data_IF_373285695159
#
_entry.id   IF_373285695159
#
_cell.length_a   1.000
_cell.length_b   1.000
_cell.length_c   1.000
_cell.angle_alpha   90.00
_cell.angle_beta   90.00
_cell.angle_gamma   90.00
#
_symmetry.space_group_name_H-M   'P 1'
#
loop_
_entity.id
_entity.type
_entity.pdbx_description
1 polymer ?
#
# COMPACT_ATOMS: atom_id res chain seq x y z
N UNK A 1 -47.23 -12.96 -19.25
CA UNK A 1 -46.55 -13.07 -20.40
C UNK A 1 -45.85 -12.24 -20.77
N UNK A 2 -44.56 -12.40 -20.96
CA UNK A 2 -43.25 -11.65 -20.80
C UNK A 2 -43.54 -10.52 -22.14
N UNK A 3 -43.84 -9.29 -22.00
CA UNK A 3 -43.72 -8.37 -23.15
C UNK A 3 -42.24 -8.51 -24.09
N UNK A 4 -42.59 -8.71 -25.44
CA UNK A 4 -40.98 -9.15 -26.34
C UNK A 4 -40.79 -7.81 -26.47
N UNK A 5 -39.49 -7.33 -25.87
CA UNK A 5 -38.80 -6.46 -26.63
C UNK A 5 -37.79 -6.58 -27.28
N UNK A 6 -37.34 -5.64 -28.38
CA UNK A 6 -36.58 -5.38 -28.75
C UNK A 6 -35.21 -5.14 -28.33
N UNK A 7 -33.94 -5.00 -28.45
CA UNK A 7 -32.67 -4.97 -27.81
C UNK A 7 -32.52 -2.97 -28.22
N UNK A 8 -32.80 -2.38 -29.24
CA UNK A 8 -33.32 -1.41 -29.80
C UNK A 8 -33.98 -0.29 -28.68
N UNK A 9 -35.60 -1.05 -28.21
CA UNK A 9 -36.67 -0.52 -27.22
C UNK A 9 -35.84 -0.20 -25.95
N UNK A 10 -34.95 -1.07 -25.82
CA UNK A 10 -34.16 -1.33 -24.39
C UNK A 10 -33.29 0.05 -24.34
N UNK A 11 -32.49 0.58 -25.56
CA UNK A 11 -31.56 1.39 -25.84
C UNK A 11 -32.72 2.52 -25.70
N UNK A 12 -33.84 2.37 -26.43
CA UNK A 12 -34.39 3.87 -26.40
C UNK A 12 -35.59 4.16 -24.65
N UNK A 13 -35.43 3.36 -24.50
CA UNK A 13 -36.19 3.21 -23.25
C UNK A 13 -35.05 3.49 -22.01
N UNK A 14 -33.62 3.38 -22.03
CA UNK A 14 -32.93 3.49 -20.76
C UNK A 14 -32.00 5.57 -22.14
N UNK A 15 -32.70 5.97 -22.83
CA UNK A 15 -31.55 7.08 -23.25
C UNK A 15 -32.10 8.15 -22.73
N UNK A 16 -32.69 8.56 -22.35
CA UNK A 16 -33.22 9.39 -21.21
C UNK A 16 -32.58 9.36 -19.51
N UNK A 17 -32.24 8.36 -19.41
CA UNK A 17 -31.70 8.20 -18.26
C UNK A 17 -29.94 8.18 -18.45
N UNK A 18 -29.69 8.65 -16.79
CA UNK A 18 -27.66 8.97 -16.72
C UNK A 18 -27.14 7.66 -16.63
N UNK A 19 -27.38 6.52 -17.62
CA UNK A 19 -26.80 4.89 -17.28
C UNK A 19 -25.31 5.31 -18.20
N UNK A 20 -24.21 5.02 -17.40
CA UNK A 20 -23.49 4.82 -18.01
C UNK A 20 -22.79 3.91 -18.64
N UNK A 21 -23.04 2.79 -17.79
CA UNK A 21 -23.10 1.43 -18.17
C UNK A 21 -24.15 0.37 -17.91
N UNK A 22 -24.19 -0.88 -18.92
CA UNK A 22 -24.99 -2.30 -18.13
C UNK A 22 -24.05 -3.23 -17.66
N UNK A 23 -24.08 -3.01 -16.37
CA UNK A 23 -23.26 -4.57 -15.62
C UNK A 23 -24.07 -5.34 -14.79
N UNK A 24 -23.75 -6.90 -14.83
CA UNK A 24 -24.54 -8.12 -14.33
C UNK A 24 -26.08 -8.16 -15.01
N UNK A 25 -26.42 -7.32 -16.17
CA UNK A 25 -27.78 -7.38 -16.57
C UNK A 25 -27.93 -8.85 -17.32
N UNK A 26 -28.83 -9.87 -17.03
CA UNK A 26 -29.11 -11.40 -17.86
C UNK A 26 -30.04 -10.83 -18.59
N UNK A 27 -30.33 -10.64 -20.07
CA UNK A 27 -31.85 -10.72 -20.57
C UNK A 27 -32.18 -11.99 -20.93
N UNK A 28 -32.98 -12.49 -20.44
CA UNK A 28 -33.77 -13.48 -20.42
C UNK A 28 -34.57 -13.74 -21.47
N UNK A 29 -34.76 -14.52 -22.76
CA UNK A 29 -35.20 -14.82 -24.03
C UNK A 29 -35.05 -15.04 -25.12
N UNK A 30 -35.52 -15.56 -26.24
CA UNK A 30 -35.30 -16.15 -27.45
C UNK A 30 -34.90 -14.82 -28.21
N UNK A 31 -33.28 -14.78 -28.64
CA UNK A 31 -32.59 -13.66 -28.82
C UNK A 31 -32.98 -14.41 -30.86
N UNK A 32 -33.88 -13.56 -31.65
CA UNK A 32 -33.46 -13.14 -32.78
C UNK A 32 -32.78 -12.13 -33.51
N UNK A 33 -31.56 -12.83 -33.91
CA UNK A 33 -30.75 -11.59 -34.56
C UNK A 33 -31.18 -11.83 -36.13
N UNK A 34 -31.99 -11.06 -36.63
CA UNK A 34 -32.04 -10.93 -38.83
C UNK A 34 -31.12 -10.28 -39.31
N UNK A 35 -29.94 -10.71 -39.00
CA UNK A 35 -28.87 -10.53 -40.09
C UNK A 35 -29.01 -10.41 -41.61
N UNK A 36 -29.87 -9.03 -41.84
CA UNK A 36 -29.75 -8.54 -43.59
C UNK A 36 -28.28 -8.83 -44.18
N UNK A 37 -28.08 -9.83 -44.88
CA UNK A 37 -26.99 -9.16 -46.06
C UNK A 37 -26.97 -8.55 -46.70
N UNK A 38 -26.02 -6.96 -46.33
CA UNK A 38 -26.43 -6.61 -47.83
C UNK A 38 -25.25 -6.63 -48.75
N UNK A 39 -25.90 -6.19 -49.96
CA UNK A 39 -24.96 -7.04 -51.31
C UNK A 39 -23.56 -6.41 -51.17
N UNK A 40 -22.74 -5.90 -50.72
CA UNK A 40 -21.82 -5.85 -50.97
C UNK A 40 -20.85 -6.30 -49.62
N UNK A 41 -20.85 -7.04 -48.82
CA UNK A 41 -20.00 -8.03 -47.96
C UNK A 41 -19.65 -7.29 -46.87
N UNK A 42 -20.04 -5.97 -46.21
CA UNK A 42 -19.52 -5.18 -45.03
C UNK A 42 -20.55 -5.51 -43.98
N UNK A 43 -19.83 -5.51 -42.49
CA UNK A 43 -20.69 -5.70 -41.84
C UNK A 43 -21.80 -4.84 -40.84
N UNK A 44 -22.71 -5.31 -40.90
CA UNK A 44 -24.00 -4.48 -40.70
C UNK A 44 -24.12 -3.09 -39.50
N UNK A 45 -23.17 -3.88 -38.79
CA UNK A 45 -22.82 -2.71 -37.57
C UNK A 45 -21.94 -1.52 -38.42
N UNK A 46 -21.41 -1.57 -39.31
CA UNK A 46 -20.18 -1.29 -39.39
C UNK A 46 -20.88 -0.02 -40.73
N UNK A 47 -22.24 -0.76 -41.56
CA UNK A 47 -22.99 0.15 -42.32
C UNK A 47 -23.84 0.88 -42.05
N UNK A 48 -23.97 0.25 -40.50
CA UNK A 48 -25.16 0.88 -39.94
C UNK A 48 -24.62 2.48 -39.42
N UNK A 49 -23.27 2.54 -38.59
CA UNK A 49 -22.90 3.38 -37.95
C UNK A 49 -22.15 4.33 -39.18
N UNK A 50 -21.34 3.69 -40.48
CA UNK A 50 -21.06 4.50 -41.24
C UNK A 50 -22.42 5.31 -42.41
N UNK A 51 -23.62 4.48 -41.97
CA UNK A 51 -24.76 5.07 -42.34
C UNK A 51 -25.23 6.53 -41.71
N UNK A 52 -25.30 6.30 -40.40
CA UNK A 52 -25.31 7.59 -39.41
C UNK A 52 -24.76 8.53 -39.70
N UNK A 53 -23.77 8.35 -39.70
CA UNK A 53 -22.58 9.49 -39.56
C UNK A 53 -22.45 10.36 -40.80
N UNK A 54 -22.59 9.66 -42.00
CA UNK A 54 -22.86 10.12 -43.62
C UNK A 54 -23.86 10.96 -43.56
N UNK A 55 -25.03 10.24 -42.66
CA UNK A 55 -26.58 11.17 -42.67
C UNK A 55 -26.16 12.68 -42.01
N UNK A 56 -25.73 12.48 -40.59
CA UNK A 56 -25.08 13.97 -40.00
C UNK A 56 -24.28 14.82 -41.06
N UNK A 57 -23.30 14.26 -42.15
CA UNK A 57 -22.67 14.70 -42.66
C UNK A 57 -23.34 16.23 -44.04
N UNK A 58 -24.38 15.35 -44.01
CA UNK A 58 -25.42 15.55 -45.18
C UNK A 58 -26.08 16.24 -44.75
N UNK A 59 -26.55 16.23 -43.63
CA UNK A 59 -27.63 17.25 -42.58
C UNK A 59 -26.60 18.54 -42.28
N UNK A 60 -25.45 18.11 -42.24
CA UNK A 60 -24.48 19.60 -41.74
C UNK A 60 -24.26 20.08 -43.30
N UNK A 61 -24.39 19.60 -44.26
CA UNK A 61 -24.20 20.36 -45.11
C UNK A 61 -25.40 21.17 -46.20
N UNK A 62 -26.52 20.69 -45.58
CA UNK A 62 -27.96 21.11 -45.92
C UNK A 62 -27.93 22.11 -45.12
N UNK A 63 -27.72 22.58 -43.64
CA UNK A 63 -27.22 23.73 -42.62
C UNK A 63 -26.77 24.83 -43.61
N UNK A 64 -25.33 24.59 -43.86
CA UNK A 64 -24.24 25.44 -44.65
C UNK A 64 -24.82 25.70 -45.78
N UNK A 65 -25.15 25.39 -46.27
CA UNK A 65 -26.01 25.71 -48.23
C UNK A 65 -27.16 26.44 -47.64
N UNK A 66 -27.78 26.16 -46.21
CA UNK A 66 -28.95 27.16 -45.62
C UNK A 66 -28.53 28.29 -45.68
N UNK A 67 -27.19 28.76 -44.48
CA UNK A 67 -26.48 29.77 -44.22
C UNK A 67 -26.25 30.69 -45.45
N UNK A 68 -25.86 30.42 -46.69
CA UNK A 68 -25.25 31.15 -47.88
C UNK A 68 -26.63 31.12 -48.67
N UNK A 69 -28.03 31.08 -48.00
CA UNK A 69 -29.05 31.07 -48.90
C UNK A 69 -29.32 30.67 -50.11
N UNK A 70 -29.27 29.70 -50.09
CA UNK A 70 -29.72 28.54 -51.19
C UNK A 70 -30.36 27.41 -50.91
N UNK A 71 -31.93 27.50 -51.66
CA UNK A 71 -32.93 27.02 -51.19
C UNK A 71 -33.32 25.53 -51.07
N UNK A 72 -32.74 25.14 -50.43
CA UNK A 72 -32.43 23.09 -49.86
C UNK A 72 -33.53 22.68 -49.90
N UNK A 73 -34.57 23.94 -49.22
CA UNK A 73 -36.29 22.97 -49.03
C UNK A 73 -36.53 22.20 -49.98
N UNK A 74 -36.26 21.99 -51.12
CA UNK A 74 -37.07 21.60 -52.79
C UNK A 74 -36.06 20.23 -52.90
N UNK A 75 -35.23 19.47 -52.22
CA UNK A 75 -34.09 18.75 -52.57
C UNK A 75 -34.65 17.66 -51.67
N UNK A 76 -35.34 17.67 -50.82
CA UNK A 76 -35.58 16.33 -49.54
C UNK A 76 -37.14 16.19 -49.96
N UNK A 77 -37.40 15.42 -50.47
CA UNK A 77 -38.05 14.11 -51.15
C UNK A 77 -38.04 13.20 -50.58
N UNK A 78 -38.47 13.13 -48.98
CA UNK A 78 -38.42 11.76 -48.77
C UNK A 78 -40.04 11.34 -47.69
N UNK A 79 -40.57 10.55 -48.42
CA UNK A 79 -41.32 9.71 -47.05
C UNK A 79 -41.45 9.26 -46.16
N UNK A 80 -42.26 9.77 -45.20
CA UNK A 80 -42.25 9.71 -43.96
C UNK A 80 -42.71 8.23 -42.91
N UNK A 81 -41.35 7.71 -42.53
CA UNK A 81 -41.92 6.35 -42.36
C UNK A 81 -42.63 6.14 -41.47
N UNK A 82 -43.38 5.40 -41.24
CA UNK A 82 -44.84 5.42 -40.26
C UNK A 82 -43.97 5.50 -38.31
N UNK A 83 -44.58 6.17 -38.01
CA UNK A 83 -44.46 5.95 -36.12
C UNK A 83 -44.27 4.87 -35.65
N UNK A 84 -43.28 4.12 -34.91
CA UNK A 84 -42.85 3.42 -34.37
C UNK A 84 -44.24 3.67 -33.09
N UNK A 85 -44.76 2.57 -32.69
CA UNK A 85 -45.89 2.81 -30.89
C UNK A 85 -44.50 3.37 -30.42
N UNK A 86 -44.71 4.16 -29.13
CA UNK A 86 -43.96 5.16 -28.12
C UNK A 86 -43.94 4.08 -27.10
N UNK A 87 -42.93 4.12 -26.95
CA UNK A 87 -42.58 3.01 -25.77
C UNK A 87 -42.02 3.41 -24.42
N UNK A 88 -42.91 3.56 -23.45
CA UNK A 88 -42.82 4.26 -22.32
C UNK A 88 -41.49 4.35 -21.52
N UNK A 89 -41.60 5.91 -21.63
CA UNK A 89 -40.07 6.48 -21.31
C UNK A 89 -40.22 6.03 -19.17
N UNK A 90 -39.08 5.61 -19.11
CA UNK A 90 -38.48 4.96 -17.56
C UNK A 90 -38.99 6.98 -17.17
N UNK A 91 -39.30 7.31 -15.92
CA UNK A 91 -39.59 8.56 -15.43
C UNK A 91 -38.60 8.37 -14.13
N UNK A 92 -37.87 7.49 -13.89
CA UNK A 92 -37.23 7.16 -12.58
C UNK A 92 -36.52 6.38 -12.55
N UNK A 93 -35.43 5.53 -12.54
CA UNK A 93 -34.97 4.15 -12.10
C UNK A 93 -35.24 4.31 -10.64
N UNK A 94 -35.16 2.73 -10.05
CA UNK A 94 -35.27 2.38 -8.74
C UNK A 94 -34.29 3.15 -8.04
N UNK A 95 -34.31 3.40 -7.12
CA UNK A 95 -32.90 3.98 -6.27
C UNK A 95 -32.50 3.08 -5.79
N UNK A 96 -31.04 2.69 -6.10
CA UNK A 96 -30.33 1.70 -5.37
C UNK A 96 -28.95 2.24 -4.32
N UNK A 97 -29.12 2.26 -3.36
CA UNK A 97 -28.17 2.61 -2.70
C UNK A 97 -26.88 1.60 -2.76
N UNK A 98 -25.97 2.37 -3.38
CA UNK A 98 -24.29 1.86 -3.00
C UNK A 98 -24.35 1.46 -1.80
N UNK A 99 -23.85 0.36 -1.15
CA UNK A 99 -23.08 0.27 0.15
C UNK A 99 -22.34 -0.34 0.26
N UNK A 100 -21.05 0.31 0.70
CA UNK A 100 -20.14 -0.33 1.22
C UNK A 100 -19.88 -0.54 2.20
N UNK A 101 -19.20 -2.06 2.44
CA UNK A 101 -18.98 -2.36 3.83
C UNK A 101 -19.44 -3.29 4.27
N UNK A 102 -19.61 -4.54 3.65
CA UNK A 102 -20.22 -5.78 3.68
C UNK A 102 -19.30 -6.79 3.05
N UNK A 103 -18.53 -7.12 2.99
CA UNK A 103 -17.72 -8.60 2.39
C UNK A 103 -17.70 -9.40 3.90
N UNK A 104 -18.64 -10.10 3.95
CA UNK A 104 -19.15 -11.52 4.67
C UNK A 104 -17.82 -12.32 5.17
N UNK A 105 -16.82 -12.58 4.00
CA UNK A 105 -15.61 -12.90 4.25
C UNK A 105 -14.51 -12.29 5.27
N UNK A 106 -14.95 -11.17 5.25
CA UNK A 106 -14.23 -10.70 6.26
C UNK A 106 -14.49 -10.99 7.75
N UNK A 107 -13.73 -12.26 8.36
CA UNK A 107 -14.60 -12.47 9.68
C UNK A 107 -13.54 -12.38 10.90
N UNK A 108 -12.40 -12.33 10.77
CA UNK A 108 -11.84 -11.34 12.16
C UNK A 108 -10.78 -10.27 11.84
N UNK A 109 -10.76 -9.21 13.35
CA UNK A 109 -9.78 -7.75 12.25
C UNK A 109 -8.61 -8.07 12.95
N UNK A 110 -7.62 -7.29 12.11
CA UNK A 110 -5.97 -7.18 12.67
C UNK A 110 -5.88 -6.91 13.82
N UNK A 111 -5.32 -7.44 14.34
CA UNK A 111 -4.86 -7.16 15.92
C UNK A 111 -4.59 -5.76 16.04
N UNK A 112 -4.77 -4.87 16.88
CA UNK A 112 -4.24 -3.67 17.29
C UNK A 112 -3.30 -4.04 18.09
N UNK A 113 -1.94 -3.17 17.74
CA UNK A 113 -0.72 -3.42 18.46
C UNK A 113 -0.19 -1.98 19.16
N UNK A 114 -0.16 -1.44 20.41
CA UNK A 114 0.80 -0.07 20.77
C UNK A 114 1.57 -0.23 20.63
N UNK A 115 2.59 0.66 20.48
CA UNK A 115 3.88 1.04 20.64
C UNK A 115 4.59 2.34 21.25
N UNK A 116 5.42 2.10 22.12
CA UNK A 116 5.60 2.85 23.06
C UNK A 116 4.37 3.09 24.64
N UNK A 117 5.16 3.82 25.33
CA UNK A 117 4.10 3.85 26.79
C UNK A 117 4.54 5.56 27.27
N UNK A 118 3.91 6.13 27.21
CA UNK A 118 3.56 7.49 28.30
C UNK A 118 3.88 7.05 29.70
N UNK A 119 4.26 7.97 30.14
CA UNK A 119 3.85 8.49 31.68
C UNK A 119 2.99 8.10 32.18
N UNK A 120 1.67 7.87 31.72
CA UNK A 120 0.34 7.09 32.63
C UNK A 120 0.60 6.02 32.62
N UNK A 121 1.24 5.01 31.88
CA UNK A 121 1.50 3.79 31.44
C UNK A 121 2.79 3.08 32.29
N UNK A 122 3.86 3.59 32.45
CA UNK A 122 4.91 3.32 32.89
C UNK A 122 6.05 3.68 32.84
N UNK A 123 5.84 4.67 30.98
CA UNK A 123 6.95 5.01 30.56
C UNK A 123 7.31 6.30 30.43
N UNK A 124 8.42 7.00 29.28
CA UNK A 124 8.44 8.42 29.08
C UNK A 124 8.74 8.87 27.68
N UNK A 125 7.88 8.08 26.95
CA UNK A 125 7.52 8.46 25.62
C UNK A 125 6.07 9.68 25.57
N UNK A 126 6.79 10.59 24.51
CA UNK A 126 5.28 11.52 24.36
C UNK A 126 3.95 11.20 24.18
N UNK A 127 4.20 10.15 23.27
CA UNK A 127 2.82 9.72 22.60
C UNK A 127 3.43 7.86 22.63
N UNK A 128 1.96 7.70 22.20
CA UNK A 128 2.13 6.03 21.85
C UNK A 128 1.09 6.21 19.99
N UNK A 129 2.02 5.22 19.37
CA UNK A 129 1.03 4.77 18.62
C UNK A 129 0.53 3.38 17.99
N UNK A 130 -0.70 3.35 17.36
CA UNK A 130 -0.98 2.05 17.27
C UNK A 130 -0.79 1.54 15.81
N UNK A 131 -0.68 0.23 15.72
CA UNK A 131 -0.66 -0.37 14.23
C UNK A 131 -1.99 -1.47 14.32
N UNK A 132 -2.47 -1.57 13.06
CA UNK A 132 -3.48 -2.59 12.83
C UNK A 132 -5.14 -1.94 13.08
N UNK A 133 -5.95 -3.29 13.37
CA UNK A 133 -7.15 -2.66 13.55
C UNK A 133 -8.06 -2.97 12.62
N UNK A 134 -7.41 -3.37 11.11
CA UNK A 134 -8.42 -3.39 10.02
C UNK A 134 -9.43 -4.52 9.99
N UNK A 135 -10.34 -3.69 9.21
CA UNK A 135 -11.62 -4.96 8.69
C UNK A 135 -11.87 -5.49 7.06
N UNK A 136 -10.73 -4.59 6.56
CA UNK A 136 -10.74 -5.00 4.87
C UNK A 136 -9.48 -5.10 4.77
N UNK A 137 -9.22 -4.59 3.57
CA UNK A 137 -7.84 -4.45 3.00
C UNK A 137 -7.53 -2.90 3.12
N UNK A 138 -6.14 -2.89 3.21
CA UNK A 138 -5.71 -1.53 3.11
C UNK A 138 -6.15 0.00 2.03
N UNK A 139 -6.95 0.73 2.29
CA UNK A 139 -7.42 1.67 1.83
C UNK A 139 -8.91 1.66 0.84
N UNK A 140 -9.39 0.22 1.14
CA UNK A 140 -10.49 -0.41 0.71
C UNK A 140 -11.45 0.16 1.50
N UNK A 141 -13.10 0.29 0.17
CA UNK A 141 -14.01 0.38 0.73
C UNK A 141 -14.72 0.07 1.64
N UNK A 142 -14.29 -1.03 1.76
CA UNK A 142 -14.97 -2.31 2.63
C UNK A 142 -14.98 -1.81 4.45
N UNK A 143 -14.31 -1.36 4.72
CA UNK A 143 -14.10 -1.18 6.39
C UNK A 143 -13.12 0.35 6.52
N UNK A 144 -13.88 1.12 7.39
CA UNK A 144 -12.72 2.00 8.25
C UNK A 144 -11.29 1.85 8.34
N UNK A 145 -10.23 2.17 7.80
CA UNK A 145 -8.92 1.96 8.12
C UNK A 145 -8.43 2.61 9.45
N UNK A 146 -8.51 1.97 10.56
CA UNK A 146 -8.35 2.96 12.06
C UNK A 146 -7.09 3.57 12.16
N UNK A 147 -6.55 2.75 11.72
CA UNK A 147 -4.80 3.38 11.76
C UNK A 147 -4.35 3.54 10.76
N UNK A 148 -3.26 4.89 10.18
CA UNK A 148 -2.68 5.07 9.09
C UNK A 148 -1.76 4.03 8.93
N UNK A 149 -0.48 3.81 8.16
CA UNK A 149 0.86 3.55 7.80
C UNK A 149 1.61 4.45 8.95
N UNK A 150 2.39 3.87 9.31
CA UNK A 150 3.65 4.85 10.07
C UNK A 150 4.97 4.37 9.60
N UNK A 151 5.94 5.39 9.82
CA UNK A 151 7.33 5.63 9.52
C UNK A 151 8.47 5.13 10.21
N UNK A 152 9.44 4.20 10.93
CA UNK A 152 10.78 4.58 11.67
C UNK A 152 11.50 4.72 10.81
N UNK A 153 12.59 5.28 11.03
CA UNK A 153 13.92 5.96 10.26
C UNK A 153 14.83 5.20 11.03
N UNK A 154 15.77 4.69 10.37
CA UNK A 154 17.05 3.87 11.08
C UNK A 154 17.95 5.26 11.35
N UNK A 155 18.41 4.45 12.80
CA UNK A 155 19.54 5.09 13.02
C UNK A 155 20.65 3.94 13.56
N UNK A 156 21.75 4.16 13.68
CA UNK A 156 23.05 3.59 13.66
C UNK A 156 23.61 3.71 15.10
N UNK A 157 24.08 2.53 16.30
CA UNK A 157 25.13 2.93 16.99
C UNK A 157 26.49 3.16 16.74
N UNK A 158 26.65 3.33 15.60
CA UNK A 158 28.24 3.43 14.56
C UNK A 158 27.66 3.70 13.35
N UNK A 159 28.86 4.46 13.17
CA UNK A 159 29.14 5.03 11.70
C UNK A 159 28.93 3.57 11.11
N UNK A 160 28.03 3.95 9.56
CA UNK A 160 28.75 2.42 8.61
C UNK A 160 28.46 3.20 7.22
N UNK A 161 28.81 2.16 6.83
CA UNK A 161 28.56 2.43 5.26
C UNK A 161 27.05 2.71 4.46
N UNK A 162 27.15 3.66 3.74
CA UNK A 162 25.77 4.17 3.15
C UNK A 162 26.26 4.38 1.61
N UNK A 163 24.84 4.31 1.14
CA UNK A 163 24.84 4.90 -0.13
C UNK A 163 25.10 6.46 -0.02
N UNK A 164 25.33 7.26 -0.90
CA UNK A 164 25.81 8.86 -1.19
C UNK A 164 24.32 9.87 -0.44
N UNK A 165 23.63 8.83 -1.51
CA UNK A 165 22.10 9.58 -1.38
C UNK A 165 21.29 9.78 0.06
N UNK A 166 21.62 8.53 0.65
CA UNK A 166 20.87 8.56 2.48
C UNK A 166 22.14 9.15 2.62
N UNK A 167 23.32 8.99 2.99
CA UNK A 167 24.63 9.62 3.81
C UNK A 167 24.39 11.28 3.90
N UNK A 168 24.58 11.67 2.60
CA UNK A 168 24.28 13.45 2.77
C UNK A 168 23.57 13.89 3.70
N UNK A 169 22.69 12.95 4.18
CA UNK A 169 21.49 13.52 5.04
C UNK A 169 21.83 13.45 6.33
N UNK A 170 23.38 12.87 6.65
CA UNK A 170 23.06 12.70 7.98
C UNK A 170 24.49 12.69 8.72
N UNK A 171 25.38 13.61 7.37
CA UNK A 171 27.04 13.40 8.08
C UNK A 171 27.01 14.17 8.98
N UNK A 172 26.11 15.22 9.78
CA UNK A 172 26.19 15.82 10.80
C UNK A 172 26.43 15.47 12.24
N UNK A 173 25.53 14.23 11.94
CA UNK A 173 25.13 13.16 13.45
C UNK A 173 25.82 11.44 13.09
N UNK A 174 26.24 11.17 11.95
CA UNK A 174 26.39 9.85 12.37
C UNK A 174 27.55 9.20 13.23
N UNK A 175 28.27 10.13 14.17
CA UNK A 175 28.90 9.64 15.50
C UNK A 175 28.10 9.89 16.43
N UNK A 176 26.90 10.34 16.55
CA UNK A 176 26.04 10.88 17.61
C UNK A 176 24.62 10.14 17.61
N UNK A 177 24.72 8.62 18.11
CA UNK A 177 23.41 8.24 17.98
C UNK A 177 21.88 8.79 18.39
N UNK A 178 21.99 10.01 19.79
CA UNK A 178 21.04 10.56 20.28
C UNK A 178 20.66 12.14 19.41
N UNK A 179 21.89 12.23 19.04
CA UNK A 179 21.82 13.33 17.65
C UNK A 179 20.96 13.39 16.57
N UNK A 180 21.68 12.09 16.03
CA UNK A 180 21.48 11.47 14.83
C UNK A 180 19.58 11.45 15.29
N UNK A 181 18.93 10.69 16.20
CA UNK A 181 17.86 10.24 16.87
C UNK A 181 16.94 11.71 17.02
N UNK A 182 17.36 12.91 17.25
CA UNK A 182 16.87 14.19 17.37
C UNK A 182 17.04 14.29 15.89
N UNK A 183 17.49 14.47 14.70
CA UNK A 183 17.25 14.97 13.24
C UNK A 183 16.22 13.87 12.63
N UNK A 184 16.42 12.73 12.81
CA UNK A 184 15.21 12.13 11.67
C UNK A 184 13.61 12.33 12.47
N UNK A 185 13.73 12.70 13.77
CA UNK A 185 12.21 13.07 14.38
C UNK A 185 11.92 14.43 13.98
N UNK A 186 13.09 15.74 14.41
CA UNK A 186 12.70 17.08 13.53
C UNK A 186 13.16 17.38 12.42
N UNK A 187 13.74 16.85 11.63
CA UNK A 187 13.81 17.17 10.95
C UNK A 187 12.85 16.57 9.45
N UNK A 188 13.22 15.21 9.56
CA UNK A 188 12.70 14.53 8.66
C UNK A 188 11.58 13.66 9.23
N UNK A 189 10.58 14.42 10.29
CA UNK A 189 9.05 13.90 10.44
C UNK A 189 9.22 12.22 10.61
N UNK A 190 9.88 11.46 11.54
CA UNK A 190 10.32 9.97 11.67
C UNK A 190 9.03 9.73 12.77
N UNK A 191 7.86 8.49 12.66
CA UNK A 191 6.72 8.59 13.70
C UNK A 191 7.62 7.57 14.94
N UNK A 192 8.51 6.96 14.51
CA UNK A 192 9.40 6.09 15.30
C UNK A 192 10.65 6.44 14.81
N UNK A 193 11.88 5.87 16.00
CA UNK A 193 13.16 5.69 15.64
C UNK A 193 13.41 4.12 16.01
N UNK A 194 14.24 3.71 14.82
CA UNK A 194 14.60 2.08 14.72
C UNK A 194 16.40 2.78 15.05
N UNK A 195 16.58 2.24 16.10
CA UNK A 195 17.80 2.07 16.42
C UNK A 195 18.67 0.74 16.69
N UNK A 196 19.47 0.36 15.19
CA UNK A 196 20.48 -0.60 14.82
C UNK A 196 21.61 -0.64 15.76
N UNK A 197 21.93 -1.86 16.65
CA UNK A 197 23.03 -1.80 17.19
C UNK A 197 23.65 -2.65 16.92
N UNK A 198 24.51 -1.88 15.68
CA UNK A 198 25.78 -2.99 14.17
C UNK A 198 26.98 -3.01 15.25
N UNK A 199 27.32 -2.88 15.86
CA UNK A 199 28.50 -2.38 16.74
C UNK A 199 28.32 -3.66 17.32
N UNK A 200 27.64 -4.57 17.68
CA UNK A 200 27.86 -5.92 18.42
C UNK A 200 28.35 -7.16 17.39
N UNK A 201 28.32 -6.84 15.99
CA UNK A 201 28.90 -7.67 15.17
C UNK A 201 29.72 -8.28 15.47
N UNK A 202 30.27 -9.26 16.04
CA UNK A 202 31.63 -10.13 16.43
C UNK A 202 32.62 -10.24 14.99
N UNK A 203 32.19 -9.87 13.50
CA UNK A 203 33.14 -9.02 12.49
C UNK A 203 33.43 -8.16 12.94
N UNK A 204 33.06 -6.90 13.16
CA UNK A 204 33.08 -5.67 13.56
C UNK A 204 33.57 -4.82 14.65
N UNK A 205 33.21 -4.82 15.46
CA UNK A 205 33.62 -3.66 17.11
C UNK A 205 33.51 -5.27 18.23
N UNK A 206 32.04 -6.01 17.83
CA UNK A 206 31.96 -6.92 18.66
C UNK A 206 31.46 -6.52 20.31
N UNK A 207 31.14 -5.38 19.88
CA UNK A 207 30.74 -4.33 21.64
C UNK A 207 29.91 -5.24 21.81
N UNK A 208 29.93 -5.70 23.41
CA UNK A 208 29.37 -6.27 24.33
C UNK A 208 28.09 -5.60 24.66
N UNK A 209 27.00 -6.52 24.58
CA UNK A 209 25.77 -6.12 25.14
C UNK A 209 25.43 -4.88 26.08
N UNK A 210 26.02 -5.39 26.97
CA UNK A 210 25.75 -3.82 28.24
C UNK A 210 26.62 -2.50 27.96
N UNK A 211 27.27 -3.01 27.06
CA UNK A 211 28.00 -1.63 26.05
C UNK A 211 27.09 -1.16 25.32
N UNK A 212 26.34 -1.75 24.49
CA UNK A 212 25.61 -1.48 23.20
C UNK A 212 23.95 -0.89 23.71
N UNK A 213 23.68 -1.74 25.14
CA UNK A 213 22.73 -1.02 25.20
C UNK A 213 22.56 0.46 25.85
N UNK A 214 23.80 0.92 25.87
CA UNK A 214 23.23 2.22 26.41
C UNK A 214 23.18 3.43 25.13
N UNK A 215 23.54 2.94 24.29
CA UNK A 215 23.18 3.76 23.06
C UNK A 215 21.37 3.60 23.17
N UNK A 216 20.88 2.50 23.37
CA UNK A 216 19.53 2.69 23.25
C UNK A 216 19.16 3.55 24.86
N UNK A 217 19.19 3.28 25.83
CA UNK A 217 19.46 4.41 26.63
C UNK A 217 19.42 6.09 26.31
N UNK A 218 20.45 6.36 25.55
CA UNK A 218 20.69 7.54 25.33
C UNK A 218 19.67 8.24 23.95
N UNK A 219 18.98 7.30 23.08
CA UNK A 219 18.05 7.32 22.51
C UNK A 219 16.86 7.23 22.70
N UNK A 220 16.77 6.33 24.32
CA UNK A 220 15.09 6.79 24.99
C UNK A 220 15.15 8.36 25.47
N UNK A 221 16.55 8.61 25.85
CA UNK A 221 16.38 10.05 26.63
C UNK A 221 16.54 11.07 26.09
N UNK A 222 16.60 11.43 24.34
CA UNK A 222 17.22 11.84 23.14
C UNK A 222 15.75 12.15 22.47
N UNK A 223 15.05 11.24 22.36
CA UNK A 223 13.55 11.69 21.66
C UNK A 223 12.29 10.67 22.22
N UNK A 224 11.24 11.44 22.47
CA UNK A 224 9.90 11.43 22.64
C UNK A 224 9.16 10.13 22.12
N UNK A 225 8.94 9.87 20.80
CA UNK A 225 8.66 9.42 19.68
C UNK A 225 8.95 7.48 20.38
N UNK A 226 7.65 6.34 19.82
CA UNK A 226 8.11 5.39 20.34
C UNK A 226 9.64 4.63 19.42
N UNK A 227 10.06 3.74 19.97
CA UNK A 227 11.53 3.05 19.36
C UNK A 227 11.30 1.53 19.19
N UNK A 228 11.75 1.10 17.91
CA UNK A 228 11.91 0.01 17.35
C UNK A 228 14.04 -0.47 17.67
N UNK A 229 14.49 -1.79 18.39
CA UNK A 229 15.61 -1.87 18.78
C UNK A 229 15.79 -3.03 17.97
N UNK A 230 16.87 -2.97 17.02
CA UNK A 230 17.60 -3.69 16.21
C UNK A 230 18.74 -4.16 16.50
N UNK A 231 19.02 -5.74 16.24
CA UNK A 231 20.68 -6.25 16.44
C UNK A 231 21.56 -5.93 15.59
N UNK A 232 22.21 -6.30 15.73
CA UNK A 232 23.41 -7.20 14.27
C UNK A 232 23.04 -7.79 12.67
N UNK A 233 22.35 -8.64 13.44
CA UNK A 233 21.94 -9.41 12.70
C UNK A 233 22.45 -10.72 12.86
N UNK A 234 23.50 -11.07 13.95
CA UNK A 234 24.02 -12.02 14.01
C UNK A 234 23.17 -13.08 14.89
N UNK A 235 22.70 -14.26 14.80
CA UNK A 235 21.93 -15.02 14.94
C UNK A 235 22.25 -15.65 16.74
N UNK A 236 23.46 -15.40 17.28
CA UNK A 236 23.85 -16.07 18.24
C UNK A 236 23.89 -14.67 19.29
N UNK A 237 24.80 -13.43 18.51
CA UNK A 237 24.49 -12.34 19.69
C UNK A 237 23.77 -11.73 20.00
N UNK A 238 22.73 -11.56 18.80
CA UNK A 238 21.37 -10.92 18.79
C UNK A 238 20.56 -11.14 20.03
N UNK A 239 20.26 -12.44 20.70
CA UNK A 239 19.35 -12.79 21.33
C UNK A 239 19.96 -12.02 22.60
N UNK A 240 21.09 -12.23 23.18
CA UNK A 240 22.37 -11.34 24.30
C UNK A 240 21.70 -9.69 24.37
N UNK A 241 22.01 -9.13 23.20
CA UNK A 241 22.15 -7.76 22.77
C UNK A 241 20.52 -7.52 23.21
N UNK A 242 19.55 -7.89 22.70
CA UNK A 242 18.07 -8.05 22.76
C UNK A 242 17.62 -8.01 24.22
N UNK A 243 17.70 -8.82 24.62
CA UNK A 243 17.61 -8.98 26.21
C UNK A 243 18.03 -8.23 27.29
N UNK A 244 19.51 -7.65 26.92
CA UNK A 244 19.71 -6.07 27.63
C UNK A 244 19.29 -5.40 27.38
N UNK A 245 19.02 -4.87 25.58
CA UNK A 245 18.55 -3.87 25.50
C UNK A 245 17.16 -3.62 26.10
N UNK A 246 16.26 -4.84 25.76
CA UNK A 246 14.70 -4.41 26.79
C UNK A 246 15.01 -4.42 28.33
N UNK A 247 16.04 -5.11 29.11
CA UNK A 247 16.08 -4.49 30.42
C UNK A 247 16.47 -2.98 30.58
N UNK A 248 17.41 -2.28 29.81
CA UNK A 248 17.10 -0.73 29.50
C UNK A 248 16.17 0.22 29.53
N UNK A 249 15.67 -0.42 28.70
CA UNK A 249 14.19 0.16 27.71
C UNK A 249 12.96 -0.54 28.89
N UNK A 250 13.14 -0.93 29.90
CA UNK A 250 11.59 -1.33 30.73
C UNK A 250 10.67 -0.57 30.81
N UNK A 251 9.09 -1.02 30.28
CA UNK A 251 8.21 -0.62 30.67
C UNK A 251 8.25 0.63 29.58
N UNK A 252 8.74 1.03 28.75
CA UNK A 252 8.91 2.17 27.15
C UNK A 252 8.11 1.08 26.23
N UNK A 253 7.88 0.03 26.21
CA UNK A 253 6.98 -0.48 25.10
C UNK A 253 7.21 -0.35 23.61
N UNK A 254 8.80 -1.12 23.46
CA UNK A 254 9.55 -0.74 22.41
C UNK A 254 9.34 -2.21 21.25
N UNK A 255 9.68 -2.10 20.61
CA UNK A 255 9.32 -2.97 19.64
C UNK A 255 11.50 -3.82 19.45
N UNK A 256 10.97 -5.27 19.61
CA UNK A 256 12.10 -5.92 19.81
C UNK A 256 12.54 -6.41 18.23
N UNK A 257 13.09 -6.40 18.19
CA UNK A 257 13.81 -6.71 16.48
C UNK A 257 15.25 -7.51 15.68
N UNK A 258 14.63 -8.77 16.03
CA UNK A 258 13.52 -9.55 16.26
C UNK A 258 13.44 -11.15 16.68
N UNK A 259 12.55 -11.48 16.52
CA UNK A 259 12.16 -12.59 16.68
C UNK A 259 12.42 -13.94 15.64
N UNK A 260 12.48 -15.29 15.50
CA UNK A 260 12.92 -15.62 14.96
C UNK A 260 12.76 -17.54 14.56
N UNK A 261 12.80 -18.11 13.72
CA UNK A 261 13.04 -19.59 14.05
C UNK A 261 14.34 -19.95 13.58
N UNK A 262 15.29 -19.17 13.07
CA UNK A 262 16.89 -19.54 13.27
C UNK A 262 17.50 -18.68 14.47
N UNK A 263 16.65 -17.87 15.59
CA UNK A 263 16.93 -17.30 16.43
C UNK A 263 16.56 -18.03 17.38
N UNK A 264 17.20 -17.28 18.84
CA UNK A 264 16.89 -18.02 19.78
C UNK A 264 15.50 -17.04 20.14
N UNK A 265 14.30 -16.95 19.57
CA UNK A 265 13.00 -16.34 19.91
C UNK A 265 12.48 -16.61 21.14
N UNK A 266 12.55 -17.53 21.59
CA UNK A 266 12.17 -17.96 23.29
C UNK A 266 12.57 -16.67 24.42
N UNK A 267 14.14 -17.04 24.24
CA UNK A 267 15.05 -15.88 24.58
C UNK A 267 13.90 -14.03 24.81
N UNK A 268 14.36 -13.80 23.37
CA UNK A 268 13.58 -12.63 23.06
C UNK A 268 12.15 -12.45 23.64
N UNK A 269 11.53 -13.07 23.54
CA UNK A 269 9.80 -13.85 23.88
C UNK A 269 10.34 -13.41 25.66
N UNK A 270 11.00 -13.90 26.02
CA UNK A 270 11.20 -14.25 27.24
C UNK A 270 11.16 -12.47 28.10
N UNK A 271 12.43 -11.86 27.32
CA UNK A 271 12.70 -10.57 27.53
C UNK A 271 11.27 -9.44 27.43
N UNK A 272 10.63 -9.74 26.15
CA UNK A 272 9.92 -9.10 26.03
C UNK A 272 8.90 -9.01 27.13
N UNK A 273 8.38 -9.90 27.52
CA UNK A 273 7.50 -10.49 28.50
C UNK A 273 7.27 -9.67 29.95
N UNK A 274 8.90 -10.15 30.19
CA UNK A 274 9.34 -9.65 31.38
C UNK A 274 9.53 -7.75 32.05
N UNK A 275 9.94 -7.65 30.74
CA UNK A 275 10.19 -6.14 30.55
C UNK A 275 9.11 -5.24 29.62
N UNK A 276 7.70 -5.96 29.59
CA UNK A 276 6.83 -5.35 28.67
C UNK A 276 6.86 -4.66 27.24
N UNK A 277 7.46 -5.47 26.36
CA UNK A 277 7.76 -4.95 24.87
C UNK A 277 7.43 -5.95 24.07
N UNK A 278 7.35 -5.41 22.74
CA UNK A 278 6.55 -5.79 21.77
C UNK A 278 7.36 -6.69 21.02
N UNK A 279 7.04 -7.88 20.27
CA UNK A 279 7.81 -8.64 19.59
C UNK A 279 7.73 -8.48 18.20
N UNK A 280 9.00 -8.38 17.11
CA UNK A 280 8.61 -8.17 15.70
C UNK A 280 9.03 -9.91 15.60
N UNK A 281 7.54 -10.58 14.49
CA UNK A 281 7.99 -12.01 14.18
C UNK A 281 8.41 -11.66 12.80
N UNK A 282 9.82 -12.04 12.93
CA UNK A 282 10.61 -12.19 11.80
C UNK A 282 10.41 -13.49 10.59
N UNK A 283 10.31 -13.61 9.75
CA UNK A 283 10.64 -14.88 8.63
C UNK A 283 10.74 -14.54 7.58
N UNK A 284 11.40 -15.80 6.42
CA UNK A 284 11.78 -15.30 4.83
C UNK A 284 10.45 -15.69 4.08
N UNK A 285 9.90 -14.83 3.77
CA UNK A 285 8.84 -14.78 2.44
C UNK A 285 8.01 -16.35 2.68
N UNK A 286 7.72 -16.52 3.66
CA UNK A 286 7.53 -18.23 3.76
C UNK A 286 6.33 -17.91 4.94
N UNK A 287 4.93 -18.36 4.59
CA UNK A 287 3.63 -18.15 5.34
C UNK A 287 3.36 -19.10 6.67
N UNK A 288 3.91 -20.17 6.14
CA UNK A 288 3.28 -21.70 7.24
C UNK A 288 4.74 -21.20 8.17
N UNK A 289 6.08 -21.18 7.84
CA UNK A 289 6.59 -20.26 8.91
C UNK A 289 6.05 -19.60 9.70
N UNK A 290 6.02 -18.53 8.79
CA UNK A 290 5.39 -17.06 9.72
C UNK A 290 4.04 -17.76 10.62
N UNK A 291 2.97 -18.72 10.34
CA UNK A 291 2.35 -19.09 10.83
C UNK A 291 2.96 -19.76 11.91
N UNK A 292 4.05 -21.12 12.53
CA UNK A 292 4.33 -21.34 13.34
C UNK A 292 4.59 -20.58 13.90
N UNK A 293 5.85 -19.64 13.70
CA UNK A 293 7.04 -18.74 14.50
C UNK A 293 5.18 -17.65 15.59
N UNK A 294 4.09 -17.36 14.46
CA UNK A 294 3.49 -16.67 15.60
C UNK A 294 2.86 -17.95 16.63
N UNK A 295 2.37 -18.77 16.68
CA UNK A 295 1.74 -19.89 17.45
C UNK A 295 2.85 -20.23 18.47
N UNK A 296 3.98 -20.08 18.05
CA UNK A 296 5.12 -20.89 18.77
C UNK A 296 5.38 -19.52 20.18
N UNK A 297 5.14 -17.95 19.55
CA UNK A 297 5.27 -16.92 20.51
C UNK A 297 4.13 -16.90 21.00
N UNK A 298 3.07 -17.09 20.64
CA UNK A 298 1.71 -17.25 21.81
C UNK A 298 1.70 -18.22 22.28
N UNK A 299 1.60 -19.32 21.95
CA UNK A 299 1.22 -21.09 23.21
C UNK A 299 2.63 -21.43 24.11
N UNK A 300 3.87 -21.16 23.56
CA UNK A 300 5.10 -21.72 23.84
C UNK A 300 5.73 -20.86 24.97
N UNK A 301 5.73 -19.31 24.09
CA UNK A 301 6.28 -17.88 25.15
C UNK A 301 5.59 -17.19 25.85
N UNK A 302 4.21 -17.77 25.71
CA UNK A 302 2.87 -16.81 26.37
C UNK A 302 3.32 -15.31 26.02
N UNK A 303 3.66 -14.92 24.59
CA UNK A 303 3.30 -13.54 23.93
C UNK A 303 2.17 -13.10 23.66
N UNK A 304 1.48 -12.12 24.56
CA UNK A 304 -0.24 -11.56 24.06
C UNK A 304 0.07 -10.86 22.94
N UNK A 305 -1.17 -11.29 22.68
CA UNK A 305 -1.11 -11.31 20.82
C UNK A 305 -1.35 -9.50 20.54
N UNK A 306 -1.75 -8.67 21.53
CA UNK A 306 -1.78 -7.02 21.42
C UNK A 306 0.11 -6.98 21.24
N UNK A 307 1.14 -7.73 21.47
CA UNK A 307 2.65 -7.34 21.57
C UNK A 307 3.24 -8.45 20.59
N UNK A 308 2.73 -8.57 19.13
CA UNK A 308 3.15 -9.46 17.64
C UNK A 308 3.33 -8.49 16.93
N UNK A 309 4.02 -8.15 15.98
CA UNK A 309 4.18 -7.56 14.51
C UNK A 309 4.47 -8.59 13.96
N UNK A 310 4.12 -8.74 13.02
CA UNK A 310 5.03 -9.27 11.69
C UNK A 310 5.70 -9.47 10.74
N UNK A 311 6.97 -9.71 10.62
CA UNK A 311 7.62 -9.22 9.42
C UNK A 311 7.99 -10.27 8.47
N UNK A 312 7.43 -10.76 7.18
CA UNK A 312 7.47 -11.84 6.70
C UNK A 312 8.50 -11.54 5.20
N UNK A 313 9.29 -10.76 5.84
CA UNK A 313 10.70 -10.12 5.18
C UNK A 313 10.01 -9.35 3.68
N UNK A 314 10.90 -7.70 3.61
CA UNK A 314 10.71 -7.08 2.28
C UNK A 314 12.07 -7.65 1.93
N UNK A 315 11.00 -7.92 0.00
CA UNK A 315 11.83 -7.53 -0.67
C UNK A 315 11.82 -6.51 -1.50
N UNK A 316 13.82 -5.77 -2.28
CA UNK A 316 12.98 -4.54 -2.65
C UNK A 316 12.79 -4.74 -4.42
N UNK A 317 12.73 -3.47 -5.00
CA UNK A 317 11.85 -3.93 -6.10
C UNK A 317 13.14 -4.01 -7.45
N UNK A 318 12.66 -5.30 -8.23
CA UNK A 318 13.76 -5.77 -9.18
C UNK A 318 14.76 -6.99 -8.78
N UNK A 319 14.05 -6.80 -7.22
CA UNK A 319 14.94 -8.00 -6.39
C UNK A 319 13.95 -8.94 -5.95
N UNK A 320 12.76 -9.95 -6.17
CA UNK A 320 11.49 -10.37 -5.37
C UNK A 320 10.54 -9.91 -4.75
N UNK A 321 10.32 -8.29 -5.44
CA UNK A 321 9.12 -7.69 -4.54
C UNK A 321 7.69 -7.60 -4.82
N UNK A 322 7.60 -8.73 -6.35
CA UNK A 322 6.51 -9.40 -6.34
C UNK A 322 6.15 -10.82 -5.48
N UNK A 323 7.11 -11.11 -5.05
CA UNK A 323 6.68 -12.40 -3.99
C UNK A 323 6.67 -11.70 -2.78
N UNK A 324 7.59 -10.93 -2.20
CA UNK A 324 7.66 -9.92 -0.70
C UNK A 324 5.95 -9.46 -0.91
N UNK A 325 5.42 -9.30 -2.11
CA UNK A 325 3.74 -8.48 -2.06
C UNK A 325 2.93 -9.34 -1.94
N UNK A 326 3.20 -10.64 -2.50
CA UNK A 326 2.19 -11.77 -2.90
C UNK A 326 1.97 -12.55 -1.61
N UNK A 327 3.31 -12.41 -0.96
CA UNK A 327 2.99 -13.29 0.42
C UNK A 327 2.57 -12.53 1.70
N UNK A 328 2.40 -10.95 1.54
CA UNK A 328 2.36 -10.24 2.37
C UNK A 328 0.66 -9.71 1.97
N UNK A 329 -0.02 -9.82 0.94
CA UNK A 329 -1.21 -10.14 0.98
C UNK A 329 -2.06 -11.17 1.33
N UNK A 330 -1.10 -12.18 0.92
CA UNK A 330 -1.86 -13.78 1.29
C UNK A 330 -2.35 -13.54 2.58
N UNK A 331 -0.70 -13.37 3.69
CA UNK A 331 -0.91 -13.04 5.29
C UNK A 331 -1.91 -12.43 5.50
N UNK A 332 -2.09 -10.99 4.95
CA UNK A 332 -3.52 -10.01 5.41
C UNK A 332 -4.87 -10.50 5.26
N UNK A 333 -4.65 -11.36 4.05
CA UNK A 333 -6.28 -11.93 3.13
C UNK A 333 -6.25 -12.73 4.33
N UNK A 334 -5.49 -14.25 4.72
CA UNK A 334 -5.72 -15.37 5.86
C UNK A 334 -6.14 -14.57 7.11
N UNK A 335 -5.49 -13.40 7.81
CA UNK A 335 -6.21 -12.84 8.62
C UNK A 335 -7.64 -12.26 8.73
N UNK A 336 -7.83 -11.74 7.85
CA UNK A 336 -9.13 -10.95 7.35
C UNK A 336 -9.95 -11.97 7.37
N UNK A 337 -9.60 -13.22 6.51
CA UNK A 337 -10.78 -14.04 6.64
C UNK A 337 -11.11 -15.96 7.65
N UNK A 338 -10.04 -15.45 8.81
CA UNK A 338 -10.14 -15.64 10.21
C UNK A 338 -8.85 -16.47 10.58
N UNK A 339 -7.66 -16.85 9.71
CA UNK A 339 -6.83 -17.19 10.17
C UNK A 339 -6.20 -16.59 11.50
N UNK A 340 -6.16 -16.93 12.53
CA UNK A 340 -6.08 -16.08 13.70
C UNK A 340 -4.64 -16.25 14.43
N UNK A 341 -3.59 -17.10 13.70
CA UNK A 341 -2.20 -17.11 13.70
C UNK A 341 -1.56 -15.72 12.35
N UNK A 342 -2.22 -15.18 11.59
CA UNK A 342 -1.82 -14.43 10.43
C UNK A 342 -2.56 -12.79 11.05
N UNK A 343 -3.25 -12.70 11.24
CA UNK A 343 -4.46 -11.40 11.75
C UNK A 343 -3.45 -10.36 12.57
N UNK A 344 -2.03 -10.40 12.73
CA UNK A 344 -1.53 -9.30 13.28
C UNK A 344 -0.88 -7.98 12.19
N UNK A 345 -0.79 -7.03 12.89
CA UNK A 345 0.17 -5.90 11.69
C UNK A 345 1.30 -6.30 11.26
N UNK A 346 1.73 -5.66 10.50
CA UNK A 346 2.78 -6.04 9.42
C UNK A 346 3.79 -5.00 8.83
N UNK A 347 5.16 -5.50 9.38
CA UNK A 347 6.27 -4.40 9.16
C UNK A 347 6.98 -4.89 8.00
N UNK A 348 7.46 -3.90 7.01
CA UNK A 348 8.57 -3.68 6.26
C UNK A 348 9.50 -2.96 6.64
N UNK A 349 10.74 -3.94 6.51
CA UNK A 349 12.13 -3.47 5.95
C UNK A 349 12.49 -3.00 4.65
N UNK A 350 11.69 -1.63 4.34
CA UNK A 350 11.82 -1.10 2.93
C UNK A 350 13.02 -0.23 2.86
N UNK A 351 14.24 -0.26 4.16
CA UNK A 351 15.42 -0.15 3.96
C UNK A 351 16.33 -0.66 2.79
N UNK A 352 15.56 -2.47 2.79
CA UNK A 352 15.91 -3.51 1.73
C UNK A 352 16.18 -2.32 0.19
N UNK A 353 15.50 -1.50 0.17
CA UNK A 353 15.80 -0.81 -1.25
C UNK A 353 17.36 -0.36 -1.46
N UNK A 354 17.94 0.17 -0.54
CA UNK A 354 19.20 0.37 -1.04
C UNK A 354 20.25 -0.41 -1.06
N UNK A 355 19.74 -2.24 -0.27
CA UNK A 355 20.52 -3.30 -1.27
C UNK A 355 20.46 -3.22 -2.58
N UNK A 356 19.54 -2.83 -3.33
CA UNK A 356 19.54 -3.11 -5.31
C UNK A 356 20.64 -2.11 -5.46
N UNK A 357 21.15 -2.63 -6.54
CA UNK A 357 22.72 -1.66 -7.00
C UNK A 357 22.35 -0.41 -7.91
N UNK A 358 21.05 -0.64 -8.09
CA UNK A 358 20.44 0.47 -9.12
C UNK A 358 20.36 1.31 -7.81
N UNK A 359 19.71 1.35 -6.93
CA UNK A 359 19.83 2.37 -6.05
C UNK A 359 20.82 3.43 -5.40
N UNK A 360 22.14 2.60 -5.80
CA UNK A 360 23.29 3.37 -5.04
C UNK A 360 24.34 3.19 -6.35
N UNK A 361 24.59 2.39 -7.64
CA UNK A 361 25.69 2.54 -8.14
C UNK A 361 25.60 3.99 -9.62
N UNK A 362 26.44 4.69 -9.61
CA UNK A 362 26.70 5.43 -10.46
C UNK A 362 25.71 5.33 -11.90
N UNK A 363 26.34 3.80 -12.55
CA UNK A 363 25.16 3.43 -13.32
C UNK A 363 26.00 1.82 -13.73
N UNK A 364 25.17 1.28 -14.50
CA UNK A 364 24.84 -0.09 -14.80
C UNK A 364 26.50 -0.84 -14.94
N UNK A 365 26.72 -1.75 -14.47
CA UNK A 365 28.40 -2.53 -14.28
C UNK A 365 27.92 -3.20 -15.49
N UNK A 366 26.57 -3.77 -16.56
CA UNK A 366 27.01 -3.92 -18.05
C UNK A 366 27.21 -3.05 -18.83
N UNK A 367 27.98 -3.15 -19.53
CA UNK A 367 28.14 -2.45 -21.33
C UNK A 367 27.50 -2.00 -21.73
N UNK A 368 26.75 -2.86 -22.14
CA UNK A 368 25.29 -2.80 -22.86
C UNK A 368 24.26 -2.67 -22.59
N UNK A 369 23.88 -1.87 -20.86
CA UNK A 369 22.86 -1.39 -20.06
C UNK A 369 22.58 0.01 -20.64
N UNK A 370 21.33 0.27 -20.55
CA UNK A 370 20.81 1.74 -21.07
C UNK A 370 21.88 2.88 -19.80
N UNK A 371 21.41 3.88 -20.22
CA UNK A 371 22.00 4.75 -18.98
C UNK A 371 20.71 4.81 -17.83
N UNK A 372 21.22 4.49 -16.56
CA UNK A 372 19.88 4.67 -15.62
C UNK A 372 19.84 5.64 -15.35
N UNK A 373 20.43 7.00 -15.50
CA UNK A 373 20.70 8.29 -15.03
C UNK A 373 20.71 8.28 -13.44
N UNK A 374 20.69 9.88 -13.03
CA UNK A 374 20.99 10.23 -11.56
C UNK A 374 20.57 9.35 -10.39
N UNK A 375 21.68 8.66 -10.14
CA UNK A 375 21.45 7.88 -8.80
C UNK A 375 20.52 8.72 -7.34
N UNK A 376 21.08 10.02 -7.26
CA UNK A 376 20.47 10.58 -6.14
C UNK A 376 18.94 11.01 -6.47
N UNK A 377 18.25 10.37 -7.61
CA UNK A 377 16.91 10.34 -7.86
C UNK A 377 16.44 9.19 -7.90
N UNK A 378 17.11 8.01 -8.78
CA UNK A 378 16.54 6.90 -8.39
C UNK A 378 16.70 6.22 -7.11
N UNK A 379 17.63 6.41 -6.05
CA UNK A 379 17.41 5.80 -5.20
C UNK A 379 16.50 6.00 -4.06
N UNK A 380 16.20 6.96 -3.93
CA UNK A 380 15.01 7.53 -3.46
C UNK A 380 13.68 6.95 -4.08
N UNK A 381 13.51 6.53 -5.31
CA UNK A 381 12.22 6.22 -6.27
C UNK A 381 12.36 4.67 -5.81
N UNK A 382 13.90 4.04 -5.83
CA UNK A 382 13.38 2.53 -5.53
C UNK A 382 12.83 2.15 -3.94
N UNK A 383 13.75 3.04 -2.52
CA UNK A 383 12.67 2.68 -1.58
C UNK A 383 11.22 2.91 -1.98
N UNK A 384 10.28 4.23 -2.07
CA UNK A 384 8.96 4.66 -2.41
C UNK A 384 8.41 3.78 -3.20
N UNK A 385 8.67 3.13 -4.21
CA UNK A 385 8.18 2.38 -4.95
C UNK A 385 8.10 1.02 -4.22
N UNK A 386 9.26 0.39 -3.15
CA UNK A 386 8.94 -0.61 -2.36
C UNK A 386 7.86 -0.53 -1.34
N UNK A 387 7.72 0.94 -0.68
CA UNK A 387 7.28 1.22 0.06
C UNK A 387 5.92 0.85 0.12
N UNK A 388 5.67 1.54 -0.90
CA UNK A 388 4.65 1.80 -1.97
C UNK A 388 3.74 1.01 -2.34
N UNK A 389 4.20 -0.17 -2.97
CA UNK A 389 3.83 -1.45 -3.35
C UNK A 389 3.46 -2.41 -1.88
N UNK A 390 4.18 -2.23 -0.92
CA UNK A 390 4.18 -3.11 0.34
C UNK A 390 2.96 -2.26 1.34
N UNK A 391 2.75 -1.34 1.08
CA UNK A 391 1.19 -0.22 1.58
C UNK A 391 0.12 -1.37 1.34
N UNK A 392 -0.16 -1.02 0.28
CA UNK A 392 -1.56 -2.10 -0.79
C UNK A 392 -1.44 -3.15 -0.28
N UNK A 393 0.19 -3.89 -0.08
CA UNK A 393 0.03 -5.40 0.47
C UNK A 393 -0.33 -5.58 1.95
N UNK A 394 -0.75 -4.60 2.35
CA UNK A 394 -1.24 -4.37 3.57
C UNK A 394 -0.15 -4.28 4.61
N UNK A 395 1.15 -3.62 4.78
CA UNK A 395 1.96 -3.24 5.67
C UNK A 395 1.74 -2.39 6.48
N UNK A 396 1.66 -2.04 7.90
CA UNK A 396 1.31 -0.83 8.26
C UNK A 396 2.61 -0.21 8.99
N UNK A 397 3.76 -0.84 8.89
CA UNK A 397 4.97 -0.35 9.45
C UNK A 397 6.27 -0.35 8.77
N UNK A 398 6.54 0.99 8.18
CA UNK A 398 7.63 1.04 7.58
C UNK A 398 9.40 1.18 7.68
N UNK A 399 10.12 0.39 7.67
CA UNK A 399 11.73 1.07 8.21
C UNK A 399 12.30 1.65 7.46
N UNK A 400 12.89 2.84 6.94
CA UNK A 400 13.29 3.30 5.82
C UNK A 400 14.50 4.23 6.61
N UNK A 401 15.23 5.16 5.44
CA UNK A 401 16.43 5.25 5.59
C UNK A 401 16.28 6.86 4.85
N UNK A 402 15.68 7.31 3.60
CA UNK A 402 16.13 8.84 2.86
C UNK A 402 14.85 9.77 3.28
N UNK A 403 14.93 10.24 3.64
CA UNK A 403 13.79 11.70 4.18
C UNK A 403 13.45 11.96 3.02
N UNK A 404 13.71 12.41 2.21
CA UNK A 404 13.05 12.13 0.67
C UNK A 404 11.96 11.02 0.26
N UNK A 405 12.21 10.29 0.30
CA UNK A 405 11.29 9.05 0.38
C UNK A 405 10.22 8.61 1.53
N UNK A 406 10.62 9.03 2.75
CA UNK A 406 9.53 9.03 3.56
C UNK A 406 8.83 9.93 3.72
N UNK A 407 8.98 11.08 3.45
CA UNK A 407 8.54 12.38 2.70
C UNK A 407 7.03 11.67 1.95
N UNK A 408 7.50 11.18 0.53
CA UNK A 408 6.49 10.57 0.06
C UNK A 408 5.82 9.95 0.21
N UNK A 409 6.50 8.63 0.49
CA UNK A 409 5.20 7.46 1.28
C UNK A 409 4.25 7.93 2.17
N UNK A 410 5.07 8.72 3.41
CA UNK A 410 3.77 9.24 3.70
C UNK A 410 2.49 10.97 3.29
N UNK A 411 3.01 11.26 2.34
CA UNK A 411 1.90 11.92 1.61
C UNK A 411 0.86 11.03 1.04
N UNK A 412 1.66 10.31 -0.03
CA UNK A 412 0.77 9.02 -0.64
C UNK A 412 -0.34 8.33 0.28
N UNK A 413 0.56 7.83 1.22
CA UNK A 413 -0.53 6.84 2.32
C UNK A 413 -0.95 7.44 3.18
N UNK A 414 -1.47 8.85 3.46
CA UNK A 414 -1.84 9.76 4.43
C UNK A 414 -3.29 10.02 3.28
N UNK A 415 -2.38 10.38 2.06
CA UNK A 415 -3.52 10.61 1.20
C UNK A 415 -4.89 9.92 1.01
N UNK A 416 -4.45 8.51 0.75
CA UNK A 416 -5.02 7.24 0.53
C UNK A 416 -5.77 7.20 1.99
N UNK A 417 -5.48 7.20 3.25
CA UNK A 417 -5.78 6.98 4.07
C UNK A 417 -7.00 8.20 4.56
N UNK A 418 -7.04 9.67 3.66
CA UNK A 418 -7.76 10.50 3.76
C UNK A 418 -7.09 11.35 4.82
N UNK A 419 -6.21 11.40 5.27
CA UNK A 419 -5.90 12.57 6.38
C UNK A 419 -5.24 13.90 5.69
N UNK A 420 -5.03 13.74 4.35
CA UNK A 420 -4.95 14.90 3.66
C UNK A 420 -5.78 15.21 2.69
N UNK A 421 -5.93 16.19 2.89
CA UNK A 421 -7.29 16.90 1.99
C UNK A 421 -6.86 16.89 0.75
N UNK A 422 -6.70 16.32 -1.01
CA UNK A 422 -6.53 16.82 -1.79
C UNK A 422 -7.70 17.72 -2.81
N UNK A 423 -7.35 18.60 -3.79
CA UNK A 423 -8.29 18.88 -4.88
C UNK A 423 -9.38 18.03 -5.60
N UNK A 424 -10.65 18.02 -5.52
CA UNK A 424 -11.36 17.30 -6.15
C UNK A 424 -10.59 17.35 -8.00
N UNK A 425 -10.24 16.30 -8.26
CA UNK A 425 -9.34 16.10 -9.19
C UNK A 425 -10.91 15.82 -10.56
N UNK A 426 -11.13 16.45 -11.50
CA UNK A 426 -11.79 16.02 -12.75
C UNK A 426 -11.67 14.69 -13.31
N UNK A 427 -12.09 13.72 -12.47
CA UNK A 427 -11.83 12.44 -12.92
C UNK A 427 -12.80 11.88 -14.51
N UNK A 428 -13.29 12.71 -14.90
CA UNK A 428 -14.27 12.44 -15.90
C UNK A 428 -13.99 12.19 -17.29
N UNK A 429 -12.56 12.43 -17.68
CA UNK A 429 -12.07 12.22 -18.60
C UNK A 429 -10.29 11.71 -18.15
N UNK A 430 -10.08 11.10 -16.61
CA UNK A 430 -8.54 10.73 -16.95
C UNK A 430 -7.63 9.89 -17.74
N UNK A 431 -8.14 9.11 -18.57
CA UNK A 431 -7.80 8.30 -19.71
C UNK A 431 -6.98 9.21 -20.33
N UNK A 432 -7.48 10.32 -20.84
CA UNK A 432 -6.42 11.38 -21.83
C UNK A 432 -5.86 12.26 -20.83
N UNK A 433 -5.82 12.42 -19.57
CA UNK A 433 -4.75 13.07 -18.53
C UNK A 433 -3.54 11.93 -17.90
N UNK A 434 -3.60 10.75 -18.39
CA UNK A 434 -2.29 9.84 -17.79
C UNK A 434 -1.55 9.47 -19.35
N UNK A 435 -2.41 9.55 -20.21
CA UNK A 435 -1.96 9.35 -21.76
C UNK A 435 -0.89 10.85 -22.25
N UNK A 436 -1.67 12.04 -21.81
CA UNK A 436 -0.85 12.95 -22.38
C UNK A 436 0.26 13.50 -21.54
#
# INVERSE_FOLDING_TARGET
>A
MAKKMKINDVIELLKDTDVEALEGVTFEGDIELEIDETAAGIDSLFAYTMGQETAKIGLYLLNLARSVGYPVDQIAGMPAQPLAPSVPKLSKLIESKFSVGTNDEWKTQIQEVTLGATSSDGGTRGHTITLGGEKALPYYFDAPMPNRNYVTIDVFDMPIGMAKAVKSNYEDVMEDPGEWAKKVVKEFNADLVTIHLISTDPLLNDTPAVEASKTVEEVLQAVDVPIVIGGSGNPEKDPLVLERAAEVAEGERCLLASASLNLDYERIAAAANKYGHVVLSWTQLEINAQKELNRKLMKQCGVDRDRIIVDPTTAALGYGLDYAYSNMERIRLAGLIGDEELNFPMSSGTTNAWGAREAWMVSSPLKEDSDWGPREYRGPIWEIVTGLTLALGGNDLFMMMHPGAVKVLKEITQTLFGSIKTDEIDLSNWVAEVVA
#
